data_IF_831715349571
#
_entry.id   IF_831715349571
#
_cell.length_a   1.000
_cell.length_b   1.000
_cell.length_c   1.000
_cell.angle_alpha   90.00
_cell.angle_beta   90.00
_cell.angle_gamma   90.00
#
_symmetry.space_group_name_H-M   'P 1'
#
loop_
_entity.id
_entity.type
_entity.pdbx_description
1 polymer ?
#
# COMPACT_ATOMS: atom_id res chain seq x y z
N UNK A 1 -20.59 -9.63 0.21
CA UNK A 1 -20.17 -7.92 0.17
C UNK A 1 -19.11 -7.95 0.84
N UNK A 2 -18.90 -8.06 1.71
CA UNK A 2 -17.49 -7.99 2.72
C UNK A 2 -15.93 -8.61 1.95
N UNK A 3 -16.65 -10.19 1.35
CA UNK A 3 -15.11 -10.67 0.42
C UNK A 3 -15.09 -9.75 -0.85
N UNK A 4 -16.00 -9.40 -1.54
CA UNK A 4 -15.94 -8.25 -2.86
C UNK A 4 -15.34 -6.90 -2.63
N UNK A 5 -15.62 -6.04 -0.94
CA UNK A 5 -14.83 -5.13 -0.54
C UNK A 5 -13.71 -5.42 -0.21
N UNK A 6 -12.97 -6.21 0.37
CA UNK A 6 -11.51 -6.87 1.09
C UNK A 6 -11.00 -7.36 0.04
N UNK A 7 -11.42 -7.74 -1.66
CA UNK A 7 -10.49 -7.48 -2.96
C UNK A 7 -9.82 -6.26 -4.17
N UNK A 8 -11.17 -5.40 -3.33
CA UNK A 8 -10.92 -4.18 -4.03
C UNK A 8 -10.08 -3.40 -3.31
N UNK A 9 -10.02 -3.49 -1.72
CA UNK A 9 -9.05 -2.79 -0.88
C UNK A 9 -8.09 -3.13 -1.34
N UNK A 10 -7.66 -4.87 -1.13
CA UNK A 10 -6.50 -5.43 -1.67
C UNK A 10 -5.76 -4.95 -3.09
N UNK A 11 -6.55 -4.44 -3.85
CA UNK A 11 -5.81 -4.27 -5.13
C UNK A 11 -5.11 -2.76 -5.13
N UNK A 12 -6.15 -2.04 -4.42
CA UNK A 12 -6.02 -0.53 -4.18
C UNK A 12 -4.95 -0.14 -3.40
N UNK A 13 -4.57 -1.03 -2.40
CA UNK A 13 -3.16 -0.75 -1.15
C UNK A 13 -2.15 -1.18 -1.95
N UNK A 14 -2.13 -2.58 -2.97
CA UNK A 14 -0.93 -2.83 -3.53
C UNK A 14 -0.53 -1.51 -4.76
N UNK A 15 -1.42 -1.29 -5.20
CA UNK A 15 -1.05 -0.45 -6.26
C UNK A 15 -0.30 1.12 -6.04
N UNK A 16 -1.04 1.86 -4.72
CA UNK A 16 -0.83 3.03 -3.85
C UNK A 16 0.62 2.19 -3.19
N UNK A 17 1.06 1.18 -2.80
CA UNK A 17 2.24 1.04 -2.55
C UNK A 17 3.47 0.42 -3.29
N UNK A 18 3.31 0.04 -4.54
CA UNK A 18 4.01 0.14 -5.65
C UNK A 18 4.35 1.74 -6.15
N UNK A 19 3.14 2.69 -6.29
CA UNK A 19 3.24 3.73 -6.64
C UNK A 19 3.82 4.69 -5.21
N UNK A 20 3.94 4.74 -4.69
CA UNK A 20 4.22 5.20 -3.20
C UNK A 20 6.20 4.70 -3.05
N UNK A 21 6.50 3.59 -3.59
CA UNK A 21 7.86 2.99 -4.00
C UNK A 21 8.56 3.17 -4.59
N UNK A 22 7.82 3.68 -5.93
CA UNK A 22 8.39 4.48 -7.46
C UNK A 22 8.74 6.12 -6.63
N UNK A 23 7.90 6.67 -6.06
CA UNK A 23 7.76 8.18 -5.43
C UNK A 23 9.20 8.05 -4.69
N UNK A 24 9.52 7.26 -4.04
CA UNK A 24 10.58 7.28 -2.64
C UNK A 24 12.01 7.41 -3.40
N UNK A 25 11.73 7.03 -4.90
CA UNK A 25 13.02 7.07 -5.55
C UNK A 25 12.87 8.39 -6.58
N UNK A 26 12.01 8.69 -6.87
CA UNK A 26 11.61 10.13 -7.85
C UNK A 26 11.44 11.59 -7.01
N UNK A 27 11.23 11.51 -5.91
CA UNK A 27 11.15 12.82 -4.89
C UNK A 27 12.46 13.35 -4.67
N UNK A 28 12.54 14.68 -5.00
CA UNK A 28 13.60 15.50 -4.99
C UNK A 28 14.20 15.40 -3.24
N UNK A 29 13.11 15.88 -2.08
CA UNK A 29 13.46 16.17 -1.18
C UNK A 29 13.82 15.03 0.07
N UNK A 30 14.53 14.54 0.57
CA UNK A 30 14.53 13.68 1.71
C UNK A 30 13.33 13.10 2.55
N UNK A 31 12.42 14.57 3.04
CA UNK A 31 11.14 14.58 3.93
C UNK A 31 10.10 13.89 3.08
N UNK A 32 10.12 13.91 1.85
CA UNK A 32 9.31 13.19 0.80
C UNK A 32 9.70 11.68 0.47
N UNK A 33 10.86 11.55 0.52
CA UNK A 33 11.16 10.24 -0.16
C UNK A 33 10.81 9.17 1.60
N UNK A 34 10.93 9.72 2.77
CA UNK A 34 10.86 8.96 3.84
C UNK A 34 9.57 9.28 4.04
N UNK A 35 8.33 10.20 3.33
CA UNK A 35 6.65 10.12 3.49
C UNK A 35 6.57 8.74 2.45
N UNK A 36 7.06 8.95 1.24
CA UNK A 36 6.79 8.19 0.28
C UNK A 36 6.90 6.16 0.98
N UNK A 37 8.13 6.30 1.31
CA UNK A 37 8.56 4.82 1.81
C UNK A 37 7.68 4.60 3.30
N UNK A 38 7.39 5.71 4.04
CA UNK A 38 6.55 4.95 4.79
C UNK A 38 5.32 4.72 4.87
N UNK A 39 4.41 5.52 3.61
CA UNK A 39 3.26 5.18 3.31
C UNK A 39 3.26 4.00 2.55
N UNK A 40 4.59 3.54 1.78
CA UNK A 40 4.21 2.38 0.86
C UNK A 40 4.54 1.40 2.12
N UNK A 41 5.52 0.94 3.05
CA UNK A 41 4.99 0.42 4.17
C UNK A 41 4.23 0.11 4.63
N UNK A 42 3.37 1.47 4.89
CA UNK A 42 1.96 1.04 5.43
C UNK A 42 0.92 0.31 4.61
N UNK A 43 0.92 0.76 2.93
CA UNK A 43 0.19 -0.32 2.30
C UNK A 43 0.48 -1.57 2.03
N UNK A 44 1.93 -2.05 2.44
CA UNK A 44 2.01 -3.30 2.56
C UNK A 44 1.40 -4.14 3.66
N UNK A 45 1.57 -3.29 5.01
CA UNK A 45 0.80 -3.89 5.81
C UNK A 45 -0.82 -3.88 5.94
N UNK A 46 -1.71 -2.78 4.80
CA UNK A 46 -2.86 -2.88 4.86
C UNK A 46 -3.27 -3.96 3.86
N UNK A 47 -2.48 -4.62 2.71
CA UNK A 47 -2.71 -5.39 2.10
C UNK A 47 -2.30 -6.48 2.32
N UNK A 48 -1.67 -6.88 3.47
CA UNK A 48 -1.53 -7.93 4.35
C UNK A 48 -3.02 -8.57 5.06
N UNK A 49 -3.07 -7.18 6.20
CA UNK A 49 -4.53 -7.54 6.90
C UNK A 49 -5.52 -7.67 5.85
N UNK A 50 -5.85 -7.49 4.94
CA UNK A 50 -6.98 -7.27 3.46
C UNK A 50 -7.01 -8.84 2.99
N UNK A 51 -5.39 -9.54 2.99
CA UNK A 51 -5.23 -10.59 2.03
C UNK A 51 -5.42 -11.72 4.25
N UNK A 52 -5.73 -11.48 5.01
CA UNK A 52 -6.03 -12.35 5.70
C UNK A 52 -7.58 -12.50 6.18
N UNK A 53 -8.07 -11.44 5.80
CA UNK A 53 -8.73 -11.29 6.27
C UNK A 53 -10.12 -12.00 4.73
N UNK A 54 -9.23 -12.05 3.69
CA UNK A 54 -9.62 -13.28 2.56
C UNK A 54 -9.61 -14.76 2.44
N UNK A 55 -8.84 -15.36 3.35
CA UNK A 55 -8.38 -16.45 3.12
C UNK A 55 -8.04 -16.94 4.32
N UNK A 56 -8.34 -16.18 5.17
CA UNK A 56 -7.95 -16.80 6.99
C UNK A 56 -9.75 -16.59 7.50
#
# INVERSE_FOLDING_TARGET
MITVMAWIVLIINVLSGILNFICTFKDKTVSDRVTSFASAAINLMASYLAYYVLFI
#
